data_IF_806738942545
#
_entry.id   IF_806738942545
#
_cell.length_a   1.000
_cell.length_b   1.000
_cell.length_c   1.000
_cell.angle_alpha   90.00
_cell.angle_beta   90.00
_cell.angle_gamma   90.00
#
_symmetry.space_group_name_H-M   'P 1'
#
loop_
_entity.id
_entity.type
_entity.pdbx_description
1 polymer ?
#
# COMPACT_ATOMS: atom_id res chain seq x y z
N UNK A 1 15.01 -14.73 -7.94
CA UNK A 1 15.18 -13.61 -6.82
C UNK A 1 14.49 -11.98 -7.56
N UNK A 2 15.27 -11.44 -8.18
CA UNK A 2 15.07 -10.12 -8.44
C UNK A 2 13.97 -9.73 -9.23
N UNK A 3 14.01 -10.70 -10.65
CA UNK A 3 12.58 -10.54 -11.11
C UNK A 3 10.73 -10.77 -10.35
N UNK A 4 11.20 -11.87 -9.56
CA UNK A 4 10.09 -12.04 -8.54
C UNK A 4 9.65 -10.91 -7.79
N UNK A 5 10.96 -10.06 -7.04
CA UNK A 5 10.48 -9.07 -6.01
C UNK A 5 10.07 -7.87 -6.85
N UNK A 6 10.62 -7.30 -8.26
CA UNK A 6 10.26 -6.05 -8.63
C UNK A 6 8.59 -6.79 -9.33
N UNK A 7 8.08 -8.00 -9.35
CA UNK A 7 6.72 -8.24 -9.77
C UNK A 7 5.93 -8.30 -8.76
N UNK A 8 6.46 -8.80 -7.57
CA UNK A 8 5.52 -8.62 -6.31
C UNK A 8 5.25 -7.23 -6.31
N UNK A 9 6.91 -6.09 -5.91
CA UNK A 9 6.86 -4.91 -5.92
C UNK A 9 4.87 -3.97 -6.58
N UNK A 10 5.65 -4.35 -7.96
CA UNK A 10 4.77 -3.48 -8.87
C UNK A 10 2.97 -4.06 -8.37
N UNK A 11 2.46 -4.86 -8.34
CA UNK A 11 1.28 -5.56 -8.15
C UNK A 11 1.14 -5.67 -6.66
N UNK A 12 1.87 -5.16 -5.75
CA UNK A 12 1.39 -4.75 -4.40
C UNK A 12 0.85 -2.85 -4.55
N UNK A 13 1.29 -2.24 -5.31
CA UNK A 13 1.38 -0.84 -5.69
C UNK A 13 -0.13 -0.71 -6.19
N UNK A 14 -0.34 -1.36 -7.52
CA UNK A 14 -1.50 -1.49 -8.24
C UNK A 14 -2.73 -1.32 -7.49
N UNK A 15 -2.47 -2.64 -6.60
CA UNK A 15 -3.50 -3.61 -5.87
C UNK A 15 -4.40 -2.16 -4.79
N UNK A 16 -3.28 -1.47 -4.27
CA UNK A 16 -3.56 0.04 -3.48
C UNK A 16 -4.03 0.75 -3.54
N UNK A 17 -4.08 1.01 -4.64
CA UNK A 17 -4.37 2.14 -5.57
C UNK A 17 -5.76 2.03 -6.23
N UNK A 18 -6.12 0.78 -6.37
CA UNK A 18 -7.03 0.22 -6.31
C UNK A 18 -8.27 0.16 -5.03
N UNK A 19 -7.55 -0.13 -4.05
CA UNK A 19 -8.47 -0.16 -2.86
C UNK A 19 -8.77 0.89 -2.25
N UNK A 20 -7.82 1.63 -2.31
CA UNK A 20 -8.40 3.27 -2.15
C UNK A 20 -9.41 3.99 -3.08
N UNK A 21 -9.43 4.02 -3.90
CA UNK A 21 -10.58 4.10 -5.02
C UNK A 21 -11.79 3.60 -4.93
N UNK A 22 -11.93 2.72 -4.48
CA UNK A 22 -13.41 1.90 -4.03
C UNK A 22 -13.42 1.69 -2.94
N UNK A 23 -13.11 2.35 -1.22
CA UNK A 23 -13.01 2.88 -0.17
C UNK A 23 -13.76 4.42 -0.91
N UNK A 24 -13.26 5.46 -1.42
CA UNK A 24 -13.51 6.58 -1.57
C UNK A 24 -14.93 6.24 -2.18
N UNK A 25 -15.38 5.52 -2.69
CA UNK A 25 -16.96 5.75 -3.56
C UNK A 25 -17.70 4.95 -2.84
N UNK A 26 -17.52 4.18 -1.86
CA UNK A 26 -18.54 3.50 -0.92
C UNK A 26 -19.20 4.71 0.04
N UNK A 27 -18.83 6.07 0.30
CA UNK A 27 -19.31 7.03 0.93
C UNK A 27 -20.79 7.47 1.06
N UNK A 28 -21.71 6.87 1.06
CA UNK A 28 -23.54 7.29 1.09
C UNK A 28 -24.11 7.34 2.34
N UNK A 29 -23.57 7.96 3.36
CA UNK A 29 -24.30 8.25 4.68
C UNK A 29 -24.71 9.35 5.57
N UNK A 30 -24.77 9.69 6.81
CA UNK A 30 -25.72 10.68 7.32
C UNK A 30 -24.11 11.06 8.30
N UNK A 31 -24.44 12.31 8.42
CA UNK A 31 -23.43 13.73 8.63
C UNK A 31 -22.20 13.36 9.77
N UNK A 32 -22.91 12.82 10.28
CA UNK A 32 -21.87 12.58 12.36
C UNK A 32 -20.64 11.43 11.34
N UNK A 33 -21.31 10.20 11.27
CA UNK A 33 -20.86 8.80 10.91
C UNK A 33 -20.31 9.47 9.57
N UNK A 34 -20.44 10.26 8.49
CA UNK A 34 -19.48 10.65 7.52
C UNK A 34 -18.57 11.54 8.07
N UNK A 35 -18.64 12.65 8.88
CA UNK A 35 -17.26 12.71 9.38
C UNK A 35 -16.14 12.29 9.91
N UNK A 36 -16.44 11.03 10.99
CA UNK A 36 -15.85 9.87 11.42
C UNK A 36 -15.39 9.07 10.21
N UNK A 37 -16.01 8.44 9.57
CA UNK A 37 -15.82 8.12 8.13
C UNK A 37 -14.81 8.58 7.58
N UNK A 38 -14.97 9.70 7.27
CA UNK A 38 -14.06 10.77 6.28
C UNK A 38 -12.47 11.04 7.25
N UNK A 39 -12.18 10.90 8.20
CA UNK A 39 -11.64 10.73 9.21
C UNK A 39 -10.85 9.67 9.16
N UNK A 40 -11.09 8.55 9.29
CA UNK A 40 -10.85 7.36 8.77
C UNK A 40 -10.45 6.54 7.43
N UNK A 41 -11.04 7.34 6.24
CA UNK A 41 -10.68 7.43 4.88
C UNK A 41 -9.42 8.35 4.74
N UNK A 42 -9.51 9.47 5.33
CA UNK A 42 -7.78 10.09 5.24
C UNK A 42 -6.88 9.46 5.63
N UNK A 43 -6.82 8.50 6.88
CA UNK A 43 -5.79 7.72 7.62
C UNK A 43 -5.80 6.97 6.51
N UNK A 44 -6.66 5.91 6.05
CA UNK A 44 -6.35 4.73 5.25
C UNK A 44 -5.55 5.62 3.52
N UNK A 45 -5.89 6.89 3.39
CA UNK A 45 -5.49 7.31 2.16
C UNK A 45 -3.61 7.79 2.65
N UNK A 46 -3.67 8.18 3.87
CA UNK A 46 -2.36 8.76 3.96
C UNK A 46 -1.24 7.57 4.13
N UNK A 47 -2.10 6.28 4.86
CA UNK A 47 -1.42 5.42 4.96
C UNK A 47 -0.43 4.65 3.53
N UNK A 48 -1.76 4.70 2.90
CA UNK A 48 -1.74 4.40 1.18
C UNK A 48 -0.53 4.74 0.68
N UNK A 49 -0.48 6.13 -0.04
CA UNK A 49 0.43 7.11 0.29
C UNK A 49 2.35 6.79 0.54
N UNK A 50 1.92 6.53 2.16
CA UNK A 50 3.36 6.17 2.60
C UNK A 50 4.30 4.69 2.34
N UNK A 51 3.01 3.46 1.90
CA UNK A 51 3.23 2.72 1.25
C UNK A 51 3.48 2.49 -0.27
N UNK A 52 3.14 3.39 -0.93
CA UNK A 52 3.69 3.74 -2.28
C UNK A 52 4.51 4.32 -2.37
N UNK A 53 5.15 5.50 -1.44
CA UNK A 53 6.78 5.86 -1.16
C UNK A 53 7.38 4.99 -0.77
N UNK A 54 6.97 3.93 0.42
CA UNK A 54 8.00 2.45 0.62
C UNK A 54 8.27 1.78 -1.04
N UNK A 55 6.88 1.56 -1.67
CA UNK A 55 7.46 0.47 -3.00
C UNK A 55 8.21 1.35 -4.03
N UNK A 56 8.38 2.89 -4.03
CA UNK A 56 9.69 3.42 -5.09
C UNK A 56 10.72 3.42 -4.32
N UNK A 57 10.87 3.41 -3.10
CA UNK A 57 12.25 2.98 -2.56
C UNK A 57 12.71 1.28 -3.03
N UNK A 58 11.87 0.94 -2.71
CA UNK A 58 12.21 -0.95 -3.07
C UNK A 58 12.76 -1.33 -4.44
N UNK A 59 11.51 -0.03 -5.63
CA UNK A 59 12.31 0.08 -7.01
C UNK A 59 13.26 0.28 -6.71
N UNK A 60 14.04 1.59 -6.37
CA UNK A 60 15.10 1.84 -6.42
C UNK A 60 16.11 1.06 -5.96
N UNK A 61 15.86 0.26 -4.73
CA UNK A 61 17.10 -0.65 -4.29
C UNK A 61 17.07 -1.81 -5.67
N UNK A 62 15.73 -2.26 -6.32
CA UNK A 62 15.60 -2.87 -7.05
C UNK A 62 16.45 -2.77 -8.52
N UNK A 63 16.57 -1.50 -8.62
CA UNK A 63 17.86 -1.04 -9.86
C UNK A 63 19.12 -1.06 -9.72
N UNK A 64 18.93 -0.73 -8.65
CA UNK A 64 20.32 -0.50 -7.63
C UNK A 64 20.70 -2.15 -7.68
N UNK A 65 20.16 -2.82 -7.26
CA UNK A 65 20.61 -4.80 -7.29
C UNK A 65 21.12 -4.81 -8.75
N UNK A 66 20.18 -4.69 -9.68
CA UNK A 66 19.88 -5.03 -11.53
C UNK A 66 21.20 -4.44 -12.11
N UNK A 67 21.97 -3.33 -11.22
CA UNK A 67 22.90 -3.14 -12.03
C UNK A 67 23.94 -3.34 -11.15
N UNK A 68 24.18 -4.57 -10.48
CA UNK A 68 25.25 -5.69 -10.10
C UNK A 68 25.83 -4.43 -8.68
N UNK A 69 24.94 -3.76 -8.21
CA UNK A 69 25.04 -2.65 -6.89
C UNK A 69 24.28 -4.04 -5.62
N UNK A 70 24.24 -3.84 -4.84
CA UNK A 70 24.10 -4.58 -3.30
C UNK A 70 23.39 -3.67 -2.23
N UNK A 71 22.49 -4.18 -1.81
CA UNK A 71 21.47 -3.95 -1.37
C UNK A 71 21.27 -4.78 0.55
N UNK A 72 21.68 -4.47 1.17
CA UNK A 72 21.52 -5.06 2.81
C UNK A 72 20.18 -4.96 2.89
N UNK A 73 19.63 -5.32 3.51
CA UNK A 73 18.62 -6.11 4.26
C UNK A 73 16.87 -5.73 3.03
N UNK A 74 17.50 -5.95 2.18
CA UNK A 74 16.43 -5.98 0.65
C UNK A 74 15.03 -6.85 0.92
N UNK A 75 15.21 -7.87 1.76
CA UNK A 75 14.08 -8.93 1.62
C UNK A 75 13.19 -8.62 2.73
N UNK A 76 14.07 -8.33 4.33
CA UNK A 76 13.30 -8.13 5.08
C UNK A 76 12.55 -6.48 4.89
N UNK A 77 12.83 -5.61 4.26
CA UNK A 77 12.49 -3.78 3.85
C UNK A 77 11.05 -4.78 2.97
N UNK A 78 11.48 -6.04 1.79
CA UNK A 78 10.11 -5.95 1.29
C UNK A 78 9.01 -6.88 1.82
N UNK A 79 9.72 -7.24 2.93
CA UNK A 79 8.39 -8.61 4.19
C UNK A 79 8.01 -7.50 5.08
N UNK A 80 8.67 -6.29 5.06
CA UNK A 80 7.65 -5.45 5.95
C UNK A 80 7.24 -4.59 5.17
N UNK A 81 6.80 -4.31 3.80
CA UNK A 81 6.03 -3.50 2.84
C UNK A 81 5.33 -4.36 2.45
N UNK A 82 5.75 -5.89 2.60
CA UNK A 82 4.00 -6.90 2.29
C UNK A 82 3.43 -6.90 3.55
N UNK A 83 3.69 -7.08 4.64
CA UNK A 83 3.05 -6.46 5.84
C UNK A 83 1.97 -5.54 6.23
N UNK A 84 2.86 -4.40 6.00
CA UNK A 84 2.30 -2.96 6.12
C UNK A 84 1.00 -2.97 4.75
N UNK A 85 0.65 -3.56 3.47
CA UNK A 85 -0.13 -3.79 2.35
C UNK A 85 -0.94 -4.24 2.91
N UNK A 86 -0.63 -5.82 3.72
CA UNK A 86 -2.12 -7.01 3.96
C UNK A 86 -2.73 -6.00 5.10
N UNK A 87 -2.23 -5.26 5.78
CA UNK A 87 -2.32 -4.50 7.21
C UNK A 87 -3.98 -3.40 6.23
N UNK A 88 -2.98 -2.67 5.57
CA UNK A 88 -3.97 -1.83 4.60
C UNK A 88 -5.27 -2.47 4.13
N UNK A 89 -4.80 -3.67 3.07
CA UNK A 89 -5.86 -4.51 2.67
C UNK A 89 -7.09 -4.47 3.36
N UNK A 90 -6.97 -5.04 4.70
CA UNK A 90 -7.41 -5.53 5.83
C UNK A 90 -8.49 -4.02 5.85
N UNK A 91 -7.74 -3.13 6.65
CA UNK A 91 -8.65 -2.23 7.04
C UNK A 91 -9.51 -1.43 5.97
N UNK A 92 -8.84 -1.28 4.35
CA UNK A 92 -10.19 -1.13 3.70
C UNK A 92 -10.93 -2.37 3.48
N UNK A 93 -10.74 -3.35 3.57
CA UNK A 93 -12.26 -4.44 3.25
C UNK A 93 -13.05 -4.16 4.81
N UNK A 94 -12.53 -4.23 5.79
CA UNK A 94 -13.75 -3.61 7.06
C UNK A 94 -13.98 -2.45 6.44
N UNK A 95 -13.82 -1.38 6.36
CA UNK A 95 -14.25 -0.29 5.63
C UNK A 95 -15.47 -0.21 5.11
N UNK A 96 -14.92 -1.54 4.08
CA UNK A 96 -15.89 -1.57 2.39
C UNK A 96 -17.39 -2.31 3.21
N UNK A 97 -17.04 -3.21 3.95
CA UNK A 97 -18.43 -4.12 4.38
C UNK A 97 -19.41 -3.20 5.55
N UNK A 98 -19.08 -2.00 5.95
CA UNK A 98 -20.01 -1.27 6.84
C UNK A 98 -20.73 -0.28 6.14
#
# INVERSE_FOLDING_TARGET
>A
MKRAAEAVGLKTAGFLADAAVAVAQAQGGPKTWLLDQRGRVEELMAASAQLARAGNNLNQVARALNSGGQAQYADEAVARVLRAAARIEAAATEMARR
#
